data_IF_535079627124
#
_entry.id   IF_535079627124
#
_cell.length_a   1.000
_cell.length_b   1.000
_cell.length_c   1.000
_cell.angle_alpha   90.00
_cell.angle_beta   90.00
_cell.angle_gamma   90.00
#
_symmetry.space_group_name_H-M   'P 1'
#
loop_
_entity.id
_entity.type
_entity.pdbx_description
1 polymer ?
#
# COMPACT_ATOMS: atom_id res chain seq x y z
N UNK A 1 -1.41 35.59 -59.86
CA UNK A 1 -1.30 34.47 -60.37
C UNK A 1 0.12 33.79 -59.63
N UNK A 2 -0.32 33.39 -58.17
CA UNK A 2 0.55 32.74 -57.96
C UNK A 2 -0.14 31.30 -57.37
N UNK A 3 -0.27 30.56 -57.83
CA UNK A 3 -1.44 29.08 -57.31
C UNK A 3 -0.61 28.05 -56.09
N UNK A 4 -1.27 28.71 -54.77
CA UNK A 4 -1.03 27.96 -53.61
C UNK A 4 -1.56 26.49 -54.05
N UNK A 5 -1.15 25.32 -54.27
CA UNK A 5 -1.47 23.75 -54.31
C UNK A 5 -2.00 23.73 -53.08
N UNK A 6 -2.79 22.74 -52.79
CA UNK A 6 -3.87 22.06 -51.84
C UNK A 6 -2.74 20.67 -51.42
N UNK A 7 -1.29 20.65 -51.52
CA UNK A 7 -0.55 19.93 -51.21
C UNK A 7 0.05 20.21 -50.16
N UNK A 8 0.14 21.81 -49.25
CA UNK A 8 0.86 22.14 -48.57
C UNK A 8 -0.27 22.35 -47.19
N UNK A 9 -1.53 22.18 -46.95
CA UNK A 9 -2.27 22.07 -46.03
C UNK A 9 -2.17 20.84 -44.75
N UNK A 10 -1.51 19.39 -45.81
CA UNK A 10 -1.71 17.87 -45.08
C UNK A 10 -0.15 17.60 -44.57
N UNK A 11 0.78 18.50 -44.41
CA UNK A 11 1.92 18.26 -43.88
C UNK A 11 1.96 18.61 -42.43
N UNK A 12 0.72 19.34 -41.98
CA UNK A 12 0.65 19.65 -40.28
C UNK A 12 0.49 19.08 -39.29
N UNK A 13 -0.59 17.66 -39.86
CA UNK A 13 -1.20 16.62 -39.11
C UNK A 13 0.31 15.09 -38.91
N UNK A 14 0.56 15.22 -39.69
CA UNK A 14 1.42 14.06 -39.28
C UNK A 14 2.38 13.75 -38.93
N UNK A 15 2.61 14.92 -37.81
CA UNK A 15 4.15 15.07 -36.62
C UNK A 15 3.69 14.37 -35.21
N UNK A 16 2.16 14.34 -34.84
CA UNK A 16 2.02 13.92 -34.03
C UNK A 16 1.76 12.53 -33.33
N UNK A 17 2.03 11.40 -34.10
CA UNK A 17 2.15 10.27 -33.84
C UNK A 17 3.20 9.40 -32.95
N UNK A 18 4.57 10.01 -33.21
CA UNK A 18 5.57 9.34 -32.41
C UNK A 18 5.99 9.86 -30.49
N UNK A 19 4.94 10.20 -30.18
CA UNK A 19 4.80 9.86 -28.51
C UNK A 19 5.21 8.75 -28.56
N UNK A 20 5.84 8.16 -27.62
CA UNK A 20 6.14 6.60 -27.54
C UNK A 20 4.76 6.77 -26.27
N UNK A 21 3.49 5.95 -26.99
CA UNK A 21 2.57 5.19 -26.19
C UNK A 21 3.18 4.75 -25.03
N UNK A 22 3.16 5.20 -23.86
CA UNK A 22 3.20 4.20 -22.80
C UNK A 22 2.08 3.15 -22.73
N UNK A 23 2.40 2.09 -22.72
CA UNK A 23 1.39 1.18 -22.71
C UNK A 23 0.95 1.22 -21.44
N UNK A 24 -0.23 2.02 -20.64
CA UNK A 24 -0.87 1.39 -19.87
C UNK A 24 -1.15 0.52 -20.33
N UNK A 25 -0.61 -0.52 -19.44
CA UNK A 25 -0.44 -1.89 -18.90
C UNK A 25 -2.47 -1.91 -18.32
N UNK A 26 -3.35 -2.04 -19.08
CA UNK A 26 -4.92 -2.39 -18.37
C UNK A 26 -4.30 -3.77 -18.08
N UNK A 27 -3.98 -3.85 -16.82
CA UNK A 27 -3.50 -4.72 -15.62
C UNK A 27 -4.84 -4.78 -15.28
N UNK A 28 -5.06 -6.21 -14.72
CA UNK A 28 -6.13 -7.02 -14.39
C UNK A 28 -6.71 -5.72 -13.13
N UNK A 29 -8.02 -5.20 -13.51
CA UNK A 29 -8.71 -4.83 -12.10
C UNK A 29 -8.57 -5.17 -11.15
N UNK A 30 -7.96 -4.24 -10.00
CA UNK A 30 -7.47 -4.34 -8.86
C UNK A 30 -9.09 -4.34 -8.21
N UNK A 31 -9.82 -5.00 -7.56
CA UNK A 31 -10.89 -4.95 -6.57
C UNK A 31 -10.48 -5.51 -5.25
N UNK A 32 -9.88 -4.40 -5.10
CA UNK A 32 -9.57 -4.22 -3.41
C UNK A 32 -10.49 -4.08 -2.20
N UNK A 33 -10.24 -4.98 -1.18
CA UNK A 33 -11.23 -4.62 0.14
C UNK A 33 -10.38 -4.17 0.90
N UNK A 34 -10.96 -3.22 1.89
CA UNK A 34 -10.09 -2.85 2.73
C UNK A 34 -10.47 -3.15 4.60
N UNK A 35 -9.87 -4.08 4.96
CA UNK A 35 -9.90 -4.38 6.39
C UNK A 35 -9.24 -3.59 7.64
N UNK A 36 -10.00 -2.90 8.32
CA UNK A 36 -9.77 -1.99 9.31
C UNK A 36 -9.57 -2.06 10.63
N UNK A 37 -10.09 -3.43 11.14
CA UNK A 37 -9.71 -4.56 11.97
C UNK A 37 -8.84 -6.09 11.93
N UNK A 38 -7.80 -5.61 12.44
CA UNK A 38 -6.85 -7.35 12.55
C UNK A 38 -6.24 -7.97 13.72
N UNK A 39 -5.58 -8.61 13.62
CA UNK A 39 -5.31 -9.91 14.59
C UNK A 39 -3.98 -9.69 15.28
N UNK A 40 -3.20 -8.90 14.87
CA UNK A 40 -2.36 -8.11 16.00
C UNK A 40 -2.66 -7.18 16.94
N UNK A 41 -2.13 -7.08 18.16
CA UNK A 41 -2.18 -5.66 18.90
C UNK A 41 -1.08 -4.43 18.11
N UNK A 42 -1.16 -3.67 18.74
CA UNK A 42 -0.40 -2.36 18.68
C UNK A 42 0.89 -2.80 19.33
N UNK A 43 1.57 -2.29 18.60
CA UNK A 43 3.37 -2.22 19.18
C UNK A 43 3.75 -0.73 18.88
N UNK A 44 3.90 -0.67 20.21
CA UNK A 44 5.01 0.97 20.77
C UNK A 44 6.01 0.72 20.27
N UNK A 45 6.59 2.04 19.19
CA UNK A 45 7.90 1.54 18.77
C UNK A 45 9.56 1.12 19.99
N UNK A 46 8.81 1.20 21.58
CA UNK A 46 9.88 1.29 22.19
C UNK A 46 9.50 -0.27 23.02
N UNK A 47 8.84 -1.26 22.19
CA UNK A 47 8.39 -2.59 22.49
C UNK A 47 8.50 -3.22 21.29
N UNK A 48 9.40 -3.98 20.99
CA UNK A 48 10.13 -4.84 20.04
C UNK A 48 8.84 -6.40 21.00
N UNK A 49 7.90 -6.46 20.57
CA UNK A 49 7.24 -7.61 20.89
C UNK A 49 7.52 -8.85 19.69
N UNK A 50 7.61 -9.86 19.55
CA UNK A 50 8.82 -10.83 18.23
C UNK A 50 7.54 -11.75 18.30
N UNK A 51 6.38 -11.58 19.38
CA UNK A 51 4.72 -12.38 19.55
C UNK A 51 3.92 -11.85 18.88
N UNK A 52 3.91 -11.96 17.77
CA UNK A 52 2.33 -11.21 16.66
C UNK A 52 1.11 -11.83 16.81
N UNK A 53 1.23 -13.24 17.60
CA UNK A 53 -0.08 -13.60 17.10
C UNK A 53 -0.92 -13.40 18.20
N UNK A 54 -2.33 -13.26 17.48
CA UNK A 54 -3.63 -13.05 18.35
C UNK A 54 -3.44 -12.56 20.02
N UNK A 55 -3.00 -11.71 20.67
CA UNK A 55 -3.53 -11.33 21.95
C UNK A 55 -5.04 -11.14 22.40
N UNK A 56 -5.46 -11.21 23.67
CA UNK A 56 -6.55 -11.39 24.20
C UNK A 56 -7.46 -10.52 23.49
N UNK A 57 -8.37 -10.27 22.58
CA UNK A 57 -9.43 -9.34 22.63
C UNK A 57 -9.29 -8.79 20.99
N UNK A 58 -8.17 -9.32 20.12
CA UNK A 58 -7.77 -9.57 18.68
C UNK A 58 -8.59 -10.41 17.86
N UNK A 59 -9.43 -10.14 17.11
CA UNK A 59 -10.24 -11.28 15.90
C UNK A 59 -8.75 -12.18 15.77
N UNK A 60 -8.82 -13.61 15.06
CA UNK A 60 -8.11 -14.44 14.83
C UNK A 60 -8.49 -14.79 13.26
N UNK A 61 -7.23 -14.67 12.20
CA UNK A 61 -7.34 -14.82 10.88
C UNK A 61 -8.69 -16.08 10.74
N UNK A 62 -9.78 -15.82 9.99
CA UNK A 62 -10.56 -16.89 9.36
C UNK A 62 -10.55 -17.04 7.77
N UNK A 63 -10.01 -18.39 7.82
CA UNK A 63 -10.48 -19.21 6.04
C UNK A 63 -11.85 -18.94 5.25
N UNK A 64 -12.62 -19.11 6.05
CA UNK A 64 -14.40 -18.90 5.49
C UNK A 64 -14.35 -17.23 5.28
N UNK A 65 -13.96 -16.26 6.08
CA UNK A 65 -13.77 -14.73 5.47
C UNK A 65 -13.31 -14.35 4.22
N UNK A 66 -11.78 -14.71 3.98
CA UNK A 66 -10.98 -14.86 2.76
C UNK A 66 -11.50 -15.24 1.85
N UNK A 67 -12.30 -16.81 2.10
CA UNK A 67 -12.56 -17.65 0.89
C UNK A 67 -13.69 -16.67 0.14
N UNK A 68 -14.72 -16.01 1.13
CA UNK A 68 -15.44 -15.43 0.61
C UNK A 68 -14.83 -13.93 -0.02
N UNK A 69 -14.43 -13.53 0.33
CA UNK A 69 -13.58 -12.17 -0.58
C UNK A 69 -12.80 -12.93 -1.85
N UNK A 70 -12.28 -13.72 -1.88
CA UNK A 70 -12.11 -14.41 -3.04
C UNK A 70 -12.54 -14.77 -4.01
N UNK A 71 -13.84 -15.38 -3.80
CA UNK A 71 -15.24 -15.94 -4.00
C UNK A 71 -15.88 -14.64 -4.72
N UNK A 72 -15.73 -13.29 -4.43
CA UNK A 72 -16.56 -11.88 -4.94
C UNK A 72 -15.46 -11.40 -5.75
N UNK A 73 -14.29 -11.74 -6.13
CA UNK A 73 -13.52 -11.37 -6.52
C UNK A 73 -12.67 -10.75 -6.29
N UNK A 74 -12.47 -10.34 -4.86
CA UNK A 74 -11.53 -9.19 -4.38
C UNK A 74 -10.38 -10.33 -4.79
N UNK A 75 -8.97 -8.95 -5.49
CA UNK A 75 -7.91 -9.70 -5.14
C UNK A 75 -7.06 -9.00 -4.81
N UNK A 76 -6.87 -7.85 -3.68
CA UNK A 76 -6.19 -7.41 -2.67
C UNK A 76 -7.08 -7.11 -1.49
N UNK A 77 -5.88 -7.32 -0.46
CA UNK A 77 -6.91 -6.62 0.77
C UNK A 77 -5.84 -5.56 1.55
N UNK A 78 -6.28 -4.75 1.46
CA UNK A 78 -5.36 -3.39 1.97
C UNK A 78 -5.49 -3.41 3.71
N UNK A 79 -4.46 -3.90 4.59
CA UNK A 79 -4.30 -3.56 5.55
C UNK A 79 -3.64 -2.20 6.62
N UNK A 80 -3.67 -2.28 7.36
CA UNK A 80 -2.89 -1.22 8.16
C UNK A 80 -1.72 -1.78 9.41
N UNK A 81 -0.83 -0.81 9.26
CA UNK A 81 -0.58 -0.55 10.23
C UNK A 81 -0.38 0.45 11.40
N UNK A 82 -0.28 0.30 12.37
CA UNK A 82 -0.41 1.20 13.72
C UNK A 82 0.56 1.56 15.26
N UNK A 83 1.13 1.98 15.30
CA UNK A 83 2.00 2.18 16.59
C UNK A 83 1.35 1.54 17.49
N UNK A 84 -0.06 2.29 18.35
CA UNK A 84 -0.59 2.94 19.52
C UNK A 84 -2.12 3.04 19.27
N UNK A 85 -2.91 2.12 20.12
CA UNK A 85 -4.41 2.35 20.14
C UNK A 85 -4.76 3.85 20.71
N UNK A 86 -4.78 4.52 19.48
CA UNK A 86 -5.15 6.23 19.09
C UNK A 86 -6.19 6.26 18.52
N UNK A 87 -7.12 4.97 18.59
CA UNK A 87 -8.75 5.20 18.32
C UNK A 87 -9.94 4.18 18.52
N UNK A 88 -8.99 3.40 20.13
CA UNK A 88 -9.35 2.85 20.58
C UNK A 88 -10.33 1.16 19.64
N UNK A 89 -9.88 1.43 18.58
CA UNK A 89 -9.94 0.23 17.70
C UNK A 89 -9.13 -0.47 18.24
N UNK A 90 -9.40 -1.97 18.60
CA UNK A 90 -8.40 -3.14 18.68
C UNK A 90 -7.63 -3.59 17.38
N UNK A 91 -6.13 -4.03 17.90
CA UNK A 91 -5.83 -5.18 17.01
C UNK A 91 -5.39 -4.54 14.99
N UNK A 92 -4.84 -3.24 15.35
CA UNK A 92 -4.80 -2.60 13.87
C UNK A 92 -3.53 -3.45 12.75
N UNK A 93 -3.05 -4.27 13.29
CA UNK A 93 -1.65 -5.13 13.00
C UNK A 93 -1.86 -6.35 12.35
N UNK A 94 -1.20 -6.74 11.03
CA UNK A 94 -1.35 -7.72 10.26
C UNK A 94 -0.09 -9.05 10.97
N UNK A 95 -0.45 -10.50 11.32
CA UNK A 95 0.03 -11.09 11.31
C UNK A 95 1.15 -12.20 10.76
N UNK A 96 2.27 -12.79 10.65
CA UNK A 96 2.56 -13.83 9.75
C UNK A 96 1.57 -15.05 9.33
N UNK A 97 0.31 -15.12 9.95
CA UNK A 97 -0.42 -15.93 10.02
C UNK A 97 -1.68 -15.16 9.11
N UNK A 98 -1.68 -14.32 9.17
CA UNK A 98 -2.69 -13.48 8.48
C UNK A 98 -2.43 -13.24 7.14
N UNK A 99 -0.91 -12.88 6.32
CA UNK A 99 -0.49 -12.63 5.52
C UNK A 99 -0.48 -14.38 5.15
N UNK A 100 -0.25 -14.98 5.30
CA UNK A 100 0.49 -16.62 4.69
C UNK A 100 -1.38 -17.27 4.37
N UNK A 101 -2.59 -16.85 5.15
CA UNK A 101 -3.53 -17.01 4.88
C UNK A 101 -4.49 -16.40 4.01
N UNK A 102 -4.06 -15.22 3.87
CA UNK A 102 -4.24 -14.25 2.38
C UNK A 102 -3.57 -15.20 1.01
N UNK A 103 -2.16 -15.45 1.39
CA UNK A 103 -1.66 -15.80 -0.04
C UNK A 103 -2.29 -16.91 -0.03
N UNK A 104 -3.21 -17.98 0.76
CA UNK A 104 -3.19 -19.43 0.51
C UNK A 104 -4.62 -18.94 -0.50
N UNK A 105 -5.06 -17.87 -0.15
CA UNK A 105 -6.70 -17.49 -0.73
C UNK A 105 -6.50 -16.71 -2.46
N UNK A 106 -5.07 -16.38 -2.72
CA UNK A 106 -4.74 -16.17 -3.86
C UNK A 106 -5.01 -14.56 -3.79
N UNK A 107 -4.98 -13.83 -2.62
CA UNK A 107 -5.08 -12.17 -2.52
C UNK A 107 -3.94 -12.13 -1.85
N UNK A 108 -3.42 -10.81 -2.82
CA UNK A 108 -2.39 -9.65 -2.26
C UNK A 108 -2.84 -8.73 -1.01
N UNK A 109 -1.47 -8.47 -0.55
CA UNK A 109 -1.76 -8.38 0.62
C UNK A 109 -1.24 -6.34 0.70
N UNK A 110 -1.75 -5.49 0.52
CA UNK A 110 -1.39 -4.32 0.58
C UNK A 110 -1.61 -3.30 2.32
N UNK A 111 -0.30 -2.76 2.89
CA UNK A 111 0.17 -2.13 4.11
C UNK A 111 -0.35 -0.81 3.54
N UNK A 112 -1.16 0.03 4.57
CA UNK A 112 -1.33 1.77 4.65
C UNK A 112 -0.67 1.74 6.28
N UNK A 113 0.75 2.74 6.08
CA UNK A 113 0.56 3.27 7.69
C UNK A 113 -0.32 3.94 8.14
N UNK A 114 -1.42 4.26 9.16
CA UNK A 114 -2.45 5.16 10.21
C UNK A 114 -2.03 5.17 11.70
N UNK A 115 -1.33 6.03 11.84
CA UNK A 115 -1.03 6.35 13.03
C UNK A 115 -1.19 8.37 13.48
N UNK A 116 -2.12 8.66 14.06
CA UNK A 116 -2.54 10.08 14.66
C UNK A 116 -2.68 10.77 13.08
N UNK A 117 -3.33 10.35 12.71
CA UNK A 117 -3.67 10.87 11.60
C UNK A 117 -4.56 12.34 11.85
N UNK A 118 -5.30 12.46 12.27
CA UNK A 118 -5.85 14.15 12.82
C UNK A 118 -4.97 15.11 13.46
N UNK A 119 -3.93 14.47 14.06
CA UNK A 119 -2.98 15.61 13.96
C UNK A 119 -2.11 16.67 13.55
N UNK A 120 -2.60 17.81 13.90
CA UNK A 120 -1.78 18.88 12.90
C UNK A 120 -0.50 18.78 13.04
N UNK A 121 0.23 19.09 11.66
CA UNK A 121 1.90 19.36 11.97
C UNK A 121 2.61 17.81 12.57
N UNK A 122 1.64 16.99 12.19
CA UNK A 122 2.78 15.66 12.71
C UNK A 122 3.36 15.16 11.55
N UNK A 123 2.77 15.78 10.36
CA UNK A 123 4.07 15.24 8.94
C UNK A 123 5.29 15.56 8.53
N UNK A 124 6.32 15.39 10.22
CA UNK A 124 7.43 16.03 9.76
C UNK A 124 8.83 15.17 9.07
N UNK A 125 9.75 15.67 8.55
CA UNK A 125 11.09 14.76 7.84
C UNK A 125 11.35 13.55 9.22
N UNK A 126 11.79 14.12 10.28
CA UNK A 126 11.69 12.93 11.10
C UNK A 126 11.32 11.96 11.58
N UNK A 127 9.74 12.86 11.57
CA UNK A 127 8.95 11.18 12.42
C UNK A 127 8.35 10.87 10.51
N UNK A 128 8.18 11.28 9.27
CA UNK A 128 8.02 10.72 8.50
C UNK A 128 9.19 8.77 8.21
N UNK A 129 10.25 9.80 8.74
CA UNK A 129 11.64 8.88 8.97
C UNK A 129 11.28 7.53 9.89
N UNK A 130 10.89 7.65 10.86
CA UNK A 130 10.50 6.90 11.95
C UNK A 130 8.88 6.11 11.56
N UNK A 131 8.21 6.76 11.10
CA UNK A 131 7.04 5.93 10.85
C UNK A 131 7.71 5.27 9.46
N UNK A 132 8.48 5.33 8.64
CA UNK A 132 9.06 4.28 7.68
C UNK A 132 9.53 2.89 7.82
N UNK A 133 10.56 3.67 8.81
CA UNK A 133 11.48 2.54 9.65
C UNK A 133 10.42 1.50 10.10
N UNK A 134 9.56 1.70 11.02
CA UNK A 134 8.37 1.31 11.71
C UNK A 134 8.22 0.58 10.52
N UNK A 135 7.72 0.74 9.50
CA UNK A 135 6.91 0.15 8.57
C UNK A 135 7.88 -1.07 7.83
N UNK A 136 9.34 -0.43 7.94
CA UNK A 136 10.42 -1.56 7.01
C UNK A 136 10.01 -2.75 8.00
N UNK A 137 10.28 -2.18 9.23
CA UNK A 137 10.80 -3.49 10.73
C UNK A 137 9.34 -4.76 10.44
N UNK A 138 8.08 -3.92 10.54
CA UNK A 138 6.99 -4.40 10.77
C UNK A 138 6.96 -5.40 9.48
N UNK A 139 7.26 -5.41 8.02
CA UNK A 139 6.94 -5.75 7.17
C UNK A 139 8.06 -7.18 7.29
N UNK A 140 9.26 -6.89 7.64
CA UNK A 140 10.21 -7.97 8.53
C UNK A 140 9.84 -8.92 8.87
N UNK A 141 9.15 -7.86 10.04
CA UNK A 141 8.78 -9.58 11.50
C UNK A 141 7.53 -10.68 10.53
N UNK A 142 6.41 -9.90 9.56
CA UNK A 142 5.88 -10.64 9.10
C UNK A 142 6.18 -11.24 7.93
N UNK A 143 7.44 -11.29 7.70
CA UNK A 143 7.96 -11.98 6.08
C UNK A 143 7.86 -11.33 5.00
N UNK A 144 6.65 -10.02 4.53
CA UNK A 144 7.03 -9.00 3.74
C UNK A 144 7.92 -9.06 3.28
N UNK A 145 8.35 -9.63 1.63
CA UNK A 145 9.43 -9.26 1.06
C UNK A 145 9.10 -7.82 0.06
N UNK A 146 9.29 -6.44 1.39
CA UNK A 146 9.76 -5.21 0.58
C UNK A 146 11.04 -5.28 -0.43
N UNK A 147 10.04 -4.97 -1.41
CA UNK A 147 10.71 -4.54 -2.83
C UNK A 147 12.15 -3.92 -2.28
N UNK A 148 13.81 -3.91 -2.24
CA UNK A 148 15.00 -3.22 -1.38
C UNK A 148 14.58 -1.80 -1.88
N UNK A 149 14.84 -1.14 -1.06
CA UNK A 149 14.86 0.47 -1.53
C UNK A 149 15.54 0.66 -2.67
N UNK A 150 15.06 0.71 -3.73
CA UNK A 150 15.57 1.46 -4.97
C UNK A 150 15.60 3.15 -4.33
N UNK A 151 16.60 3.20 -4.89
CA UNK A 151 17.25 4.45 -3.88
C UNK A 151 16.43 5.88 -4.58
N UNK A 152 15.54 6.10 -4.35
CA UNK A 152 14.24 7.49 -4.83
C UNK A 152 15.33 8.75 -3.42
N UNK A 153 16.28 8.93 -3.88
CA UNK A 153 17.04 10.05 -3.20
C UNK A 153 16.08 11.34 -3.48
N UNK A 154 15.67 11.26 -2.26
CA UNK A 154 14.55 12.78 -1.80
C UNK A 154 15.45 13.78 -2.19
N UNK A 155 15.37 14.77 -3.09
CA UNK A 155 15.94 15.57 -3.44
C UNK A 155 15.17 16.98 -2.78
N UNK A 156 15.36 17.52 -1.69
CA UNK A 156 14.69 18.42 -0.95
C UNK A 156 14.55 19.64 -1.76
N UNK A 157 13.74 20.35 -2.09
CA UNK A 157 13.35 21.63 -2.78
C UNK A 157 13.56 22.83 -1.68
N UNK A 158 14.66 23.15 -1.51
CA UNK A 158 14.85 24.33 -0.75
C UNK A 158 13.91 25.46 -0.74
N UNK A 159 13.42 26.34 -0.21
CA UNK A 159 12.80 27.49 0.10
C UNK A 159 12.50 28.80 -0.82
#
# INVERSE_FOLDING_TARGET
MQTLTRRRFLAQCAALTALPRIAVSSGPSTNAHIIDMGNAAYLDRSQARIELDARDGCTRPNHDFYETLAFAGVNTVIRYYSDQNNANLNCKNVTRRERDMLHEHGLALAIVYQFEGRSKNRFTGARGTQDAEFCLHRAQVIGNRVAAPSTLAWTPMRP
#
